data_IF_514248653958
#
_entry.id   IF_514248653958
#
_cell.length_a   1.000
_cell.length_b   1.000
_cell.length_c   1.000
_cell.angle_alpha   90.00
_cell.angle_beta   90.00
_cell.angle_gamma   90.00
#
_symmetry.space_group_name_H-M   'P 1'
#
loop_
_entity.id
_entity.type
_entity.pdbx_description
1 polymer ?
#
# COMPACT_ATOMS: atom_id res chain seq x y z
N UNK A 1 -3.03 -2.67 4.29
CA UNK A 1 -3.46 -1.82 3.33
C UNK A 1 -2.95 -1.82 2.17
N UNK A 2 -3.07 -1.41 1.05
CA UNK A 2 -2.79 -1.02 -0.27
C UNK A 2 -3.18 0.00 -0.38
N UNK A 3 -3.07 1.56 -0.64
CA UNK A 3 -4.04 2.37 -1.11
C UNK A 3 -3.48 3.10 -2.39
N UNK A 4 -2.28 2.81 -2.67
CA UNK A 4 -1.61 3.15 -4.20
C UNK A 4 -1.58 2.11 -5.11
N UNK A 5 -2.68 1.96 -6.35
CA UNK A 5 -2.50 0.53 -6.82
C UNK A 5 -3.14 1.71 -8.08
N UNK A 6 -2.86 1.26 -9.13
CA UNK A 6 -3.24 1.06 -10.65
C UNK A 6 -3.89 0.21 -11.04
N UNK A 7 -4.62 0.57 -12.22
CA UNK A 7 -5.39 -0.83 -12.54
C UNK A 7 -5.39 -0.55 -14.22
N UNK A 8 -5.52 -0.89 -15.47
CA UNK A 8 -5.53 -1.02 -16.80
C UNK A 8 -6.21 0.20 -17.66
N UNK A 9 -7.21 1.36 -16.74
CA UNK A 9 -7.80 2.31 -16.70
C UNK A 9 -6.59 3.69 -16.78
N UNK A 10 -5.25 2.87 -16.08
CA UNK A 10 -3.88 4.08 -16.20
C UNK A 10 -3.02 3.80 -17.33
N UNK A 11 -2.98 4.70 -18.17
CA UNK A 11 -2.05 4.90 -19.52
C UNK A 11 -0.76 4.31 -19.77
N UNK A 12 -0.16 4.12 -18.07
CA UNK A 12 1.02 3.74 -17.91
C UNK A 12 1.41 2.29 -17.29
N UNK A 13 0.20 1.88 -17.09
CA UNK A 13 -0.27 0.62 -16.59
C UNK A 13 0.53 -0.73 -17.64
N UNK A 14 1.07 -1.62 -16.95
CA UNK A 14 2.31 -2.17 -17.76
C UNK A 14 1.60 -3.32 -18.38
N UNK A 15 0.32 -4.02 -18.18
CA UNK A 15 -0.07 -5.29 -18.22
C UNK A 15 -1.48 -5.28 -18.64
N UNK A 16 -1.63 -4.34 -19.98
CA UNK A 16 -3.10 -4.34 -20.58
C UNK A 16 -4.05 -5.18 -20.43
N UNK A 17 -4.04 -6.61 -20.52
CA UNK A 17 -4.46 -7.84 -20.28
C UNK A 17 -5.18 -8.17 -18.73
N UNK A 18 -4.46 -7.46 -17.90
CA UNK A 18 -5.10 -7.90 -16.46
C UNK A 18 -6.50 -7.66 -16.20
N UNK A 19 -7.45 -8.09 -15.78
CA UNK A 19 -8.59 -7.91 -15.62
C UNK A 19 -8.67 -7.75 -14.21
N UNK A 20 -10.21 -6.58 -13.76
CA UNK A 20 -10.01 -6.38 -12.25
C UNK A 20 -9.74 -7.66 -11.16
N UNK A 21 -10.32 -8.66 -11.58
CA UNK A 21 -10.50 -10.32 -10.96
C UNK A 21 -8.58 -10.60 -10.50
N UNK A 22 -7.84 -10.72 -11.24
CA UNK A 22 -6.45 -10.58 -11.16
C UNK A 22 -5.78 -9.86 -9.98
N UNK A 23 -6.47 -8.59 -10.45
CA UNK A 23 -6.12 -7.39 -9.58
C UNK A 23 -6.33 -7.64 -7.51
N UNK A 24 -7.88 -8.27 -7.86
CA UNK A 24 -8.30 -8.32 -6.45
C UNK A 24 -7.99 -9.61 -5.78
N UNK A 25 -7.68 -10.45 -6.62
CA UNK A 25 -6.73 -12.13 -6.49
C UNK A 25 -5.23 -12.08 -5.79
N UNK A 26 -4.85 -10.71 -6.59
CA UNK A 26 -3.49 -10.71 -6.05
C UNK A 26 -3.39 -10.10 -5.28
N UNK A 27 -4.29 -9.16 -4.89
CA UNK A 27 -4.36 -8.44 -3.53
C UNK A 27 -4.89 -9.41 -2.26
N UNK A 28 -5.73 -10.31 -2.27
CA UNK A 28 -5.68 -11.45 -1.35
C UNK A 28 -4.59 -12.10 -1.02
N UNK A 29 -3.94 -12.70 -2.18
CA UNK A 29 -2.91 -13.26 -2.35
C UNK A 29 -1.76 -13.03 -1.67
N UNK A 30 -1.39 -11.76 -1.07
CA UNK A 30 -0.71 -10.52 -0.17
C UNK A 30 -1.80 -10.29 1.01
N UNK A 31 -2.67 -11.14 1.16
CA UNK A 31 -3.36 -10.37 2.56
C UNK A 31 -4.25 -9.11 2.94
N UNK A 32 -4.17 -8.47 1.67
CA UNK A 32 -4.57 -7.23 1.30
C UNK A 32 -5.58 -7.12 1.82
N UNK A 33 -6.39 -6.29 3.44
CA UNK A 33 -8.10 -6.48 3.45
C UNK A 33 -8.68 -4.66 3.29
N UNK A 34 -7.65 -4.00 2.70
CA UNK A 34 -7.90 -2.75 2.59
C UNK A 34 -7.57 -1.98 1.23
N UNK A 35 -8.11 -1.89 0.16
CA UNK A 35 -7.46 -1.53 -1.53
C UNK A 35 -7.90 -0.16 -2.15
N UNK A 36 -7.52 0.43 -2.74
CA UNK A 36 -7.95 1.48 -3.43
C UNK A 36 -6.91 1.51 -4.96
N UNK A 37 -8.42 1.59 -5.78
CA UNK A 37 -7.84 2.11 -7.08
C UNK A 37 -7.89 3.17 -7.35
N UNK A 38 -6.56 3.98 -7.56
CA UNK A 38 -5.69 5.37 -7.75
C UNK A 38 -5.61 5.69 -9.14
N UNK A 39 -5.94 5.30 -10.11
CA UNK A 39 -5.79 5.54 -11.16
C UNK A 39 -5.44 6.98 -11.99
N UNK A 40 -4.22 7.53 -12.68
CA UNK A 40 -3.70 8.50 -12.84
C UNK A 40 -4.91 9.91 -13.27
N UNK A 41 -5.38 10.45 -12.97
CA UNK A 41 -6.56 11.82 -12.90
C UNK A 41 -8.38 11.15 -13.57
N UNK A 42 -8.01 10.01 -13.34
CA UNK A 42 -9.39 9.07 -13.64
C UNK A 42 -9.97 8.30 -12.17
N UNK A 43 -11.25 8.19 -12.18
CA UNK A 43 -11.83 7.08 -11.85
C UNK A 43 -11.91 5.86 -12.31
N UNK A 44 -12.10 5.68 -13.59
CA UNK A 44 -12.36 4.64 -14.78
C UNK A 44 -12.18 3.69 -14.36
N UNK A 45 -11.21 3.07 -13.48
CA UNK A 45 -10.85 1.70 -13.15
C UNK A 45 -11.95 1.26 -12.14
N UNK A 46 -12.03 1.82 -11.28
CA UNK A 46 -12.92 1.80 -10.29
C UNK A 46 -14.99 1.62 -10.36
N UNK A 47 -14.88 2.57 -11.24
CA UNK A 47 -16.29 2.58 -12.35
C UNK A 47 -16.20 1.17 -13.28
N UNK A 48 -15.19 0.74 -14.10
CA UNK A 48 -15.43 -0.07 -14.65
C UNK A 48 -15.54 -1.17 -14.45
N UNK A 49 -14.94 -1.91 -13.01
CA UNK A 49 -14.91 -2.71 -12.14
C UNK A 49 -16.78 -2.79 -11.54
N UNK A 50 -17.11 -1.88 -10.96
CA UNK A 50 -18.55 -1.67 -10.88
C UNK A 50 -19.79 -1.70 -11.66
N UNK A 51 -18.89 -1.60 -12.96
CA UNK A 51 -20.35 -1.38 -13.85
C UNK A 51 -20.19 -2.77 -14.86
N UNK A 52 -18.74 -3.50 -14.65
CA UNK A 52 -18.84 -4.89 -14.82
C UNK A 52 -19.61 -6.12 -13.61
N UNK A 53 -19.31 -5.61 -12.46
CA UNK A 53 -20.30 -6.41 -11.54
C UNK A 53 -22.05 -6.01 -11.13
N UNK A 54 -22.33 -4.77 -11.61
CA UNK A 54 -23.72 -4.74 -11.95
C UNK A 54 -24.37 -5.12 -13.05
N UNK A 55 -23.49 -5.25 -14.04
CA UNK A 55 -23.85 -6.35 -15.68
C UNK A 55 -24.28 -7.35 -15.24
N UNK A 56 -23.05 -8.18 -14.50
CA UNK A 56 -23.15 -10.06 -13.94
C UNK A 56 -24.52 -9.72 -13.36
N UNK A 57 -24.69 -8.74 -12.40
CA UNK A 57 -25.95 -8.98 -11.27
C UNK A 57 -27.20 -8.57 -12.00
N UNK A 58 -27.40 -7.55 -13.05
CA UNK A 58 -28.51 -7.81 -13.93
C UNK A 58 -28.76 -8.83 -14.68
N UNK A 59 -27.41 -9.18 -15.06
CA UNK A 59 -28.10 -10.53 -15.99
C UNK A 59 -28.24 -12.07 -15.24
N UNK A 60 -27.69 -12.27 -14.06
CA UNK A 60 -28.21 -13.37 -12.35
C UNK A 60 -29.83 -12.76 -12.54
N UNK A 61 -30.38 -11.61 -12.27
CA UNK A 61 -31.77 -10.88 -12.02
C UNK A 61 -32.82 -11.74 -13.07
N UNK A 62 -32.69 -11.66 -14.05
CA UNK A 62 -32.85 -12.40 -15.54
C UNK A 62 -32.74 -13.79 -15.63
N UNK A 63 -31.85 -14.43 -14.68
CA UNK A 63 -31.75 -16.02 -14.82
C UNK A 63 -31.21 -15.82 -16.35
N UNK A 64 -30.13 -15.16 -16.34
CA UNK A 64 -29.02 -15.37 -18.12
C UNK A 64 -27.48 -15.61 -18.07
N UNK A 65 -27.52 -15.20 -16.87
CA UNK A 65 -25.85 -15.51 -16.57
C UNK A 65 -25.30 -17.26 -17.14
N UNK A 66 -24.31 -16.57 -17.63
CA UNK A 66 -23.74 -18.27 -18.29
C UNK A 66 -23.33 -18.61 -17.42
N UNK A 67 -22.44 -19.86 -17.33
CA UNK A 67 -22.02 -20.86 -16.24
C UNK A 67 -20.53 -20.07 -15.83
N UNK A 68 -19.62 -19.91 -16.96
CA UNK A 68 -18.86 -18.81 -16.07
C UNK A 68 -18.73 -17.49 -15.94
N UNK A 69 -19.75 -16.97 -16.56
CA UNK A 69 -20.21 -15.67 -15.66
C UNK A 69 -20.58 -15.76 -14.43
N UNK A 70 -21.97 -16.92 -13.73
CA UNK A 70 -21.79 -17.05 -12.32
C UNK A 70 -20.55 -17.18 -11.79
N UNK A 71 -19.18 -17.80 -12.27
CA UNK A 71 -18.45 -18.05 -11.56
C UNK A 71 -17.72 -16.84 -11.30
N UNK A 72 -17.18 -16.01 -12.35
CA UNK A 72 -17.28 -14.64 -11.80
C UNK A 72 -17.45 -14.01 -11.20
N UNK A 73 -18.73 -13.75 -11.27
CA UNK A 73 -19.99 -13.02 -10.65
C UNK A 73 -19.90 -13.59 -8.79
N UNK A 74 -19.57 -14.76 -8.97
CA UNK A 74 -19.31 -15.04 -7.13
C UNK A 74 -17.93 -15.40 -6.48
N UNK A 75 -16.84 -14.93 -7.14
CA UNK A 75 -15.51 -15.05 -6.99
C UNK A 75 -15.61 -13.10 -6.57
N UNK A 76 -15.95 -12.65 -7.53
CA UNK A 76 -16.36 -10.84 -7.10
C UNK A 76 -16.78 -10.51 -6.13
N UNK A 77 -17.87 -11.28 -5.40
CA UNK A 77 -18.48 -11.39 -4.18
C UNK A 77 -17.57 -11.70 -3.16
N UNK A 78 -17.02 -12.76 -3.22
CA UNK A 78 -16.17 -13.19 -2.14
C UNK A 78 -14.89 -13.19 -1.76
N UNK A 79 -14.37 -11.63 -2.83
CA UNK A 79 -13.29 -11.22 -2.85
C UNK A 79 -13.57 -9.86 -2.32
N UNK A 80 -14.94 -9.26 -2.36
CA UNK A 80 -15.22 -8.09 -1.74
C UNK A 80 -15.66 -7.92 -0.70
N UNK A 81 -16.59 -9.11 -0.05
CA UNK A 81 -16.00 -9.29 1.60
C UNK A 81 -15.21 -9.60 2.04
N UNK A 82 -14.04 -9.90 1.42
CA UNK A 82 -12.97 -9.64 2.41
C UNK A 82 -12.05 -8.44 2.21
N UNK A 83 -11.84 -7.97 0.95
CA UNK A 83 -11.44 -6.46 0.73
C UNK A 83 -12.47 -5.67 0.73
N UNK A 84 -11.84 -4.08 1.54
CA UNK A 84 -12.58 -3.59 1.21
C UNK A 84 -11.83 -2.34 0.53
N UNK A 85 -12.77 -2.36 -0.83
CA UNK A 85 -12.09 -1.70 -1.80
C UNK A 85 -12.82 -0.08 -1.85
N UNK A 86 -11.94 0.78 -2.11
CA UNK A 86 -12.04 2.05 -2.16
C UNK A 86 -12.11 2.73 -3.20
N UNK A 87 -13.04 3.87 -3.47
CA UNK A 87 -12.49 4.76 -4.74
C UNK A 87 -11.13 5.32 -4.62
N UNK A 88 -10.50 5.69 -5.38
CA UNK A 88 -9.38 7.11 -5.11
C UNK A 88 -8.92 7.27 -6.77
N UNK A 89 -8.09 7.97 -6.81
CA UNK A 89 -7.90 8.90 -7.75
C UNK A 89 -6.28 9.13 -7.31
N UNK A 90 -5.00 9.09 -8.13
CA UNK A 90 -4.07 9.59 -8.39
C UNK A 90 -3.89 11.41 -9.04
N UNK A 91 -4.04 12.46 -8.87
CA UNK A 91 -4.13 13.58 -9.37
C UNK A 91 -2.87 14.19 -9.70
N UNK A 92 -2.50 14.44 -10.47
CA UNK A 92 -1.13 14.97 -11.11
C UNK A 92 -1.35 16.86 -10.96
N UNK A 93 -0.86 17.66 -9.47
CA UNK A 93 -0.78 18.74 -9.18
C UNK A 93 0.22 19.64 -10.82
N UNK A 94 0.36 20.78 -10.63
CA UNK A 94 1.23 21.82 -11.00
C UNK A 94 2.38 21.37 -10.68
N UNK A 95 3.44 21.50 -11.32
CA UNK A 95 5.07 20.75 -11.66
C UNK A 95 5.07 19.27 -11.04
N UNK A 96 4.27 18.71 -11.51
CA UNK A 96 4.44 16.80 -11.69
C UNK A 96 3.95 16.87 -9.94
N UNK A 97 3.47 17.11 -9.43
CA UNK A 97 3.11 16.85 -7.55
C UNK A 97 1.67 15.61 -7.79
N UNK A 98 2.44 14.40 -7.53
CA UNK A 98 0.84 13.83 -7.10
C UNK A 98 0.13 13.24 -5.76
N UNK A 99 -0.90 13.29 -5.56
CA UNK A 99 -1.88 13.81 -4.46
C UNK A 99 -2.87 12.39 -4.92
N UNK A 100 -2.82 11.76 -3.65
CA UNK A 100 -3.94 10.76 -3.43
C UNK A 100 -4.96 11.02 -3.24
N UNK A 101 -6.18 11.29 -3.53
CA UNK A 101 -7.80 11.20 -3.07
C UNK A 101 -8.19 9.90 -2.84
N UNK A 102 -8.75 9.48 -1.41
CA UNK A 102 -9.38 8.39 -1.07
C UNK A 102 -11.05 8.64 -1.19
N UNK A 103 -12.06 8.25 -1.02
CA UNK A 103 -13.64 8.52 -1.33
C UNK A 103 -14.00 7.41 -0.74
N UNK A 104 -15.12 7.86 -0.04
CA UNK A 104 -16.48 6.86 0.56
C UNK A 104 -17.09 5.66 -0.73
N UNK A 105 -17.15 4.39 -0.54
CA UNK A 105 -17.43 3.95 -1.62
C UNK A 105 -18.87 4.30 -1.54
N UNK A 106 -19.59 5.16 -0.98
CA UNK A 106 -20.91 5.65 -0.57
C UNK A 106 -20.81 6.69 -1.74
N UNK A 107 -19.83 7.59 -1.57
CA UNK A 107 -19.80 8.57 -2.86
C UNK A 107 -19.81 7.93 -4.31
N UNK A 108 -21.31 8.90 -5.13
CA UNK A 108 -21.24 8.66 -6.33
C UNK A 108 -20.12 8.82 -7.62
N UNK A 109 -20.02 7.63 -8.13
CA UNK A 109 -19.07 8.26 -9.75
C UNK A 109 -18.73 9.83 -10.45
N UNK A 110 -20.34 9.87 -10.46
CA UNK A 110 -20.08 11.73 -10.69
C UNK A 110 -19.76 12.24 -9.92
N UNK A 111 -20.12 12.21 -8.74
CA UNK A 111 -19.34 13.08 -7.86
C UNK A 111 -18.03 13.51 -7.44
N UNK A 112 -17.16 12.07 -7.78
CA UNK A 112 -15.84 11.90 -7.66
C UNK A 112 -15.23 13.03 -9.34
N UNK A 113 -16.00 12.55 -10.06
CA UNK A 113 -15.47 13.24 -11.58
C UNK A 113 -15.50 14.92 -11.57
N UNK A 114 -16.83 15.12 -11.06
CA UNK A 114 -17.29 16.64 -11.00
C UNK A 114 -15.87 16.87 -9.71
N UNK A 115 -15.15 16.12 -8.89
CA UNK A 115 -14.03 16.88 -8.08
C UNK A 115 -12.88 16.69 -9.24
N UNK A 116 -12.28 15.84 -9.83
CA UNK A 116 -11.71 15.78 -11.40
C UNK A 116 -11.67 17.38 -12.04
N UNK A 117 -13.03 17.32 -12.45
CA UNK A 117 -13.38 18.59 -13.22
C UNK A 117 -13.02 19.96 -12.31
N UNK A 118 -13.10 19.77 -10.88
CA UNK A 118 -12.82 20.82 -10.02
C UNK A 118 -11.74 21.28 -9.79
N UNK A 119 -10.58 19.94 -10.32
CA UNK A 119 -9.31 19.75 -9.94
C UNK A 119 -8.77 20.33 -11.86
N UNK A 120 -9.61 20.75 -12.80
CA UNK A 120 -9.08 21.13 -13.72
C UNK A 120 -8.90 20.04 -14.91
N UNK A 121 -8.83 18.98 -14.70
CA UNK A 121 -9.24 17.63 -15.64
C UNK A 121 -10.76 17.81 -16.66
N UNK A 122 -10.44 18.34 -17.88
CA UNK A 122 -11.35 18.80 -18.78
C UNK A 122 -12.24 17.20 -18.74
N UNK A 123 -13.52 17.30 -19.09
CA UNK A 123 -14.55 16.37 -19.45
C UNK A 123 -14.30 15.46 -20.50
N UNK A 124 -13.44 15.76 -21.10
CA UNK A 124 -13.42 14.62 -23.06
C UNK A 124 -11.87 13.77 -21.86
N UNK A 125 -11.39 14.18 -20.85
CA UNK A 125 -10.02 13.28 -20.72
C UNK A 125 -10.37 12.54 -19.04
N UNK A 126 -11.33 12.75 -18.75
CA UNK A 126 -11.75 11.75 -17.29
C UNK A 126 -11.70 10.55 -17.55
N UNK A 127 -11.71 9.63 -18.76
CA UNK A 127 -11.10 8.43 -18.97
C UNK A 127 -9.98 7.75 -19.28
N UNK A 128 -9.09 9.26 -19.65
CA UNK A 128 -7.54 9.30 -20.33
C UNK A 128 -6.68 8.01 -19.28
N UNK A 129 -6.80 8.43 -18.08
CA UNK A 129 -5.96 7.73 -17.21
C UNK A 129 -4.43 8.30 -17.35
N UNK A 130 -4.15 9.58 -17.71
CA UNK A 130 -3.14 10.08 -18.65
C UNK A 130 -2.20 10.96 -17.32
N UNK A 131 -1.59 10.54 -16.95
CA UNK A 131 -0.18 11.20 -15.98
C UNK A 131 0.04 12.48 -16.43
N UNK A 132 0.26 12.64 -17.48
CA UNK A 132 1.22 13.92 -17.88
C UNK A 132 0.00 15.01 -18.50
N UNK A 133 -1.58 14.60 -18.21
CA UNK A 133 -2.87 15.61 -17.94
C UNK A 133 -2.38 16.13 -17.34
N UNK A 134 -1.57 17.64 -16.81
CA UNK A 134 -1.13 18.35 -16.06
C UNK A 134 -2.40 19.35 -15.60
N UNK A 135 -2.97 19.26 -14.17
CA UNK A 135 -3.65 20.85 -13.79
C UNK A 135 -3.48 21.88 -13.38
N UNK A 136 -3.79 22.72 -13.26
CA UNK A 136 -3.41 23.89 -14.13
C UNK A 136 -4.11 24.34 -12.22
N UNK A 137 -4.21 23.28 -11.45
CA UNK A 137 -4.36 23.61 -10.32
C UNK A 137 -3.31 23.45 -9.03
N UNK A 138 -3.08 23.92 -8.07
CA UNK A 138 -1.86 23.92 -7.22
C UNK A 138 -1.95 22.80 -6.11
N UNK A 139 -1.07 22.54 -5.78
CA UNK A 139 -0.71 21.25 -4.46
C UNK A 139 -1.96 21.95 -3.16
N UNK A 140 -1.96 23.03 -2.98
CA UNK A 140 -2.90 23.49 -1.69
C UNK A 140 -4.00 23.63 -2.22
N UNK A 141 -4.14 23.92 -3.41
CA UNK A 141 -5.51 24.32 -3.74
C UNK A 141 -6.68 22.69 -4.14
N UNK A 142 -5.43 21.29 -4.53
CA UNK A 142 -5.53 20.08 -4.52
C UNK A 142 -6.16 19.83 -3.24
N UNK A 143 -5.31 19.70 -2.22
CA UNK A 143 -5.70 19.24 -0.86
C UNK A 143 -6.68 19.67 -0.34
N UNK A 144 -7.33 21.10 -0.76
CA UNK A 144 -8.65 22.00 0.05
C UNK A 144 -9.75 21.19 -1.04
N UNK A 145 -10.00 21.17 -2.51
CA UNK A 145 -11.13 20.49 -3.01
C UNK A 145 -11.24 19.13 -2.93
N UNK A 146 -10.35 18.29 -3.04
CA UNK A 146 -9.99 16.85 -2.42
C UNK A 146 -10.93 16.66 -1.06
N UNK A 147 -10.39 17.70 0.09
CA UNK A 147 -10.76 17.42 1.60
C UNK A 147 -12.01 18.18 1.50
N UNK A 148 -12.80 19.02 0.70
CA UNK A 148 -13.96 19.76 1.07
C UNK A 148 -15.12 18.64 0.49
N UNK A 149 -14.43 17.75 -0.77
CA UNK A 149 -15.31 16.80 -1.06
C UNK A 149 -14.95 15.77 -0.30
N UNK A 150 -14.82 15.70 0.87
CA UNK A 150 -15.04 14.30 1.73
C UNK A 150 -14.00 13.53 1.60
N UNK A 151 -13.26 13.91 1.08
CA UNK A 151 -11.65 12.82 0.80
C UNK A 151 -10.72 13.09 1.73
N UNK A 152 -9.81 11.57 1.81
CA UNK A 152 -8.65 11.47 2.78
C UNK A 152 -7.73 11.94 1.52
N UNK A 153 -6.79 12.62 1.61
CA UNK A 153 -5.83 13.83 0.96
C UNK A 153 -4.43 13.59 1.36
N UNK A 154 -3.66 12.83 0.84
CA UNK A 154 -2.45 11.38 1.11
C UNK A 154 -1.20 12.31 -0.29
N UNK A 155 -0.28 13.10 -0.18
CA UNK A 155 0.97 12.86 -0.60
C UNK A 155 1.51 12.05 -1.11
N UNK A 156 1.32 11.64 -2.32
CA UNK A 156 1.67 10.10 -3.13
C UNK A 156 3.09 10.22 -3.28
N UNK A 157 3.74 9.29 -2.91
CA UNK A 157 5.62 8.83 -2.94
C UNK A 157 6.03 10.29 -2.66
N UNK A 158 6.09 11.05 -1.34
CA UNK A 158 6.29 12.14 -0.63
C UNK A 158 7.64 12.24 -1.10
N UNK A 159 8.43 11.54 -0.78
CA UNK A 159 10.06 11.48 -0.48
C UNK A 159 10.97 11.66 -2.34
N UNK A 160 9.80 11.09 -2.78
CA UNK A 160 10.10 10.90 -4.39
C UNK A 160 10.90 12.27 -5.06
N UNK A 161 11.28 11.78 -6.29
CA UNK A 161 11.42 13.19 -7.06
C UNK A 161 10.16 14.17 -7.36
N UNK A 162 8.93 13.39 -7.44
CA UNK A 162 7.73 14.01 -8.16
C UNK A 162 6.83 14.33 -6.92
N UNK A 163 7.88 13.97 -5.26
CA UNK A 163 6.66 13.94 -4.06
C UNK A 163 7.22 15.30 -3.35
N UNK A 164 6.06 15.76 -2.10
CA UNK A 164 5.79 17.40 -2.07
C UNK A 164 7.08 17.85 -0.89
N UNK A 165 7.77 16.81 -0.26
CA UNK A 165 8.86 16.86 0.45
C UNK A 165 9.89 17.27 -0.63
N UNK A 166 10.34 17.38 -2.15
CA UNK A 166 10.74 17.88 -2.73
C UNK A 166 12.18 17.41 -2.39
N UNK A 167 12.83 16.05 -2.41
CA UNK A 167 14.11 15.90 -2.40
C UNK A 167 14.80 16.35 -3.67
N UNK A 168 16.03 16.79 -3.51
CA UNK A 168 16.78 16.91 -4.67
C UNK A 168 16.39 18.40 -5.29
N UNK A 169 15.30 19.08 -5.39
CA UNK A 169 14.94 20.15 -5.63
C UNK A 169 15.59 21.36 -4.75
N UNK A 170 15.64 22.28 -5.82
CA UNK A 170 17.33 23.21 -4.20
C UNK A 170 16.34 24.89 -4.11
N UNK A 171 14.78 24.38 -4.67
CA UNK A 171 14.25 25.34 -4.18
C UNK A 171 13.36 25.30 -2.88
N UNK A 172 12.73 26.22 -2.27
CA UNK A 172 11.53 25.81 -1.80
C UNK A 172 11.40 25.37 0.12
N UNK A 173 12.61 25.95 0.96
CA UNK A 173 12.10 25.10 2.55
C UNK A 173 10.48 25.84 2.45
N UNK A 174 10.14 27.15 1.82
CA UNK A 174 9.03 27.65 2.64
C UNK A 174 8.01 26.52 1.52
N UNK A 175 8.08 26.67 1.02
CA UNK A 175 7.17 25.91 -0.42
C UNK A 175 6.67 24.25 0.35
N UNK A 176 7.94 23.78 0.76
CA UNK A 176 8.24 22.10 1.64
C UNK A 176 7.05 22.05 2.41
N UNK A 177 7.24 23.26 3.56
CA UNK A 177 6.53 23.52 5.27
C UNK A 177 4.96 23.72 4.67
N UNK A 178 4.52 24.69 3.67
CA UNK A 178 3.55 24.86 3.35
C UNK A 178 2.73 23.60 2.50
N UNK A 179 3.26 22.82 1.80
CA UNK A 179 2.88 21.37 1.41
C UNK A 179 3.05 20.41 2.07
N UNK A 180 3.41 19.80 3.23
CA UNK A 180 3.65 18.98 4.09
C UNK A 180 3.11 19.68 5.48
N UNK A 181 2.84 20.20 5.64
CA UNK A 181 1.92 20.97 7.13
C UNK A 181 0.66 21.81 6.54
N UNK A 182 -0.01 21.61 5.41
CA UNK A 182 -1.24 21.82 5.33
C UNK A 182 -2.43 21.27 5.85
N UNK A 183 -3.05 21.89 6.47
CA UNK A 183 -4.67 21.88 7.07
C UNK A 183 -5.16 20.78 6.76
N UNK A 184 -5.33 20.38 5.43
CA UNK A 184 -5.96 19.31 4.44
C UNK A 184 -5.29 18.41 4.08
N UNK A 185 -4.10 18.39 4.01
CA UNK A 185 -3.16 16.85 4.10
C UNK A 185 -3.21 16.05 5.52
N UNK A 186 -3.67 14.54 4.98
CA UNK A 186 -3.95 13.65 5.83
C UNK A 186 -2.78 12.95 6.38
N UNK A 187 -2.23 12.69 5.03
CA UNK A 187 -1.08 11.57 5.56
C UNK A 187 -0.01 11.97 4.47
N UNK A 188 1.46 11.60 4.49
CA UNK A 188 2.63 11.25 3.42
C UNK A 188 3.02 9.94 3.30
N UNK A 189 2.42 9.53 1.82
CA UNK A 189 3.14 7.88 1.52
C UNK A 189 4.33 8.30 1.19
N UNK A 190 5.03 7.25 1.68
CA UNK A 190 6.33 7.54 1.69
C UNK A 190 7.20 6.09 1.27
N UNK A 191 8.57 6.09 0.56
CA UNK A 191 9.38 4.76 0.35
C UNK A 191 10.21 4.17 1.79
N UNK A 192 10.40 4.72 2.39
CA UNK A 192 11.71 4.46 3.38
C UNK A 192 10.86 3.86 4.66
N UNK A 193 9.54 3.73 4.57
CA UNK A 193 9.16 3.64 6.31
C UNK A 193 9.76 2.49 7.01
N UNK A 194 9.46 1.37 6.06
CA UNK A 194 10.17 0.41 6.91
C UNK A 194 12.04 -0.04 6.71
N UNK A 195 12.57 1.36 6.38
CA UNK A 195 13.82 1.14 6.62
C UNK A 195 14.37 1.72 8.10
N UNK A 196 14.88 0.70 8.63
CA UNK A 196 15.93 0.96 10.06
C UNK A 196 16.63 1.97 10.12
N UNK A 197 16.59 3.31 10.04
CA UNK A 197 17.27 4.41 10.07
C UNK A 197 16.60 5.79 10.57
N UNK A 198 17.29 6.41 11.55
CA UNK A 198 16.41 7.36 12.25
C UNK A 198 16.53 8.84 10.96
N UNK A 199 17.17 8.73 9.56
CA UNK A 199 16.73 9.35 8.75
C UNK A 199 16.14 9.15 7.59
N UNK A 200 14.52 8.25 7.69
CA UNK A 200 13.88 8.20 7.24
C UNK A 200 12.59 9.16 7.19
N UNK A 201 12.02 9.38 6.24
CA UNK A 201 10.86 10.60 5.81
C UNK A 201 10.48 10.77 7.20
N UNK A 202 9.75 9.46 7.97
CA UNK A 202 8.79 9.40 9.26
C UNK A 202 9.07 10.06 10.18
N UNK A 203 10.84 10.25 10.22
CA UNK A 203 11.22 11.07 11.45
C UNK A 203 11.44 12.28 11.17
N UNK A 204 11.64 12.64 9.79
CA UNK A 204 12.13 14.41 9.44
C UNK A 204 10.55 14.52 9.86
N UNK A 205 9.24 14.16 9.47
CA UNK A 205 8.40 14.62 10.06
C UNK A 205 7.97 14.43 11.06
N UNK A 206 8.28 14.00 12.25
CA UNK A 206 8.35 13.51 13.92
C UNK A 206 7.28 14.70 14.73
N UNK A 207 7.07 15.83 14.28
CA UNK A 207 6.37 17.14 14.82
C UNK A 207 7.85 17.71 15.92
N UNK A 208 9.02 17.50 15.89
CA UNK A 208 10.51 17.99 16.52
C UNK A 208 10.84 18.81 16.20
N UNK A 209 10.27 19.45 14.87
CA UNK A 209 11.67 20.58 13.94
C UNK A 209 10.33 21.50 14.35
N UNK A 210 10.98 23.23 14.80
CA UNK A 210 9.74 23.93 14.88
C UNK A 210 9.01 24.72 13.78
N UNK A 211 10.14 23.90 12.34
CA UNK A 211 9.37 24.37 11.17
C UNK A 211 8.22 23.36 10.68
N UNK A 212 8.25 22.16 10.82
CA UNK A 212 7.82 21.33 10.85
C UNK A 212 6.84 20.40 12.22
N UNK A 213 6.31 21.87 12.61
CA UNK A 213 5.36 21.35 13.99
C UNK A 213 4.28 19.93 14.23
N UNK A 214 3.52 19.95 13.06
CA UNK A 214 2.74 18.95 12.98
C UNK A 214 3.42 17.34 12.52
N UNK A 215 3.73 16.60 13.41
CA UNK A 215 3.38 15.12 13.41
C UNK A 215 2.97 15.09 12.22
N UNK A 216 3.31 13.80 11.05
CA UNK A 216 2.50 13.67 9.94
C UNK A 216 2.09 11.87 9.84
N UNK A 217 1.01 11.48 9.87
CA UNK A 217 1.07 10.23 9.74
C UNK A 217 1.84 9.72 8.09
N UNK A 218 2.52 8.95 8.01
CA UNK A 218 3.61 8.11 7.20
C UNK A 218 2.91 7.07 7.24
N UNK A 219 2.71 6.62 5.64
CA UNK A 219 2.33 5.25 5.00
C UNK A 219 2.96 5.00 3.99
N UNK A 220 2.90 3.88 3.85
CA UNK A 220 3.32 3.09 2.40
C UNK A 220 2.29 2.62 1.40
N UNK A 221 2.22 2.43 0.08
CA UNK A 221 2.07 2.04 -0.54
C UNK A 221 2.78 1.28 -1.60
N UNK A 222 2.10 0.76 -2.70
CA UNK A 222 2.86 -0.45 -4.19
C UNK A 222 3.31 0.82 -5.05
N UNK A 223 2.46 1.51 -5.08
CA UNK A 223 2.51 2.76 -6.36
C UNK A 223 2.70 1.51 -7.70
N UNK A 224 1.83 0.46 -7.76
CA UNK A 224 2.19 -0.76 -8.59
C UNK A 224 1.29 -0.34 -9.88
N UNK A 225 1.72 -0.85 -11.01
CA UNK A 225 1.13 -0.51 -12.28
C UNK A 225 1.45 -1.74 -12.92
N UNK A 226 1.51 -2.97 -12.33
CA UNK A 226 1.84 -4.67 -12.67
C UNK A 226 1.41 -5.27 -11.12
N UNK A 227 1.10 -6.50 -11.64
CA UNK A 227 0.31 -7.62 -10.68
C UNK A 227 1.55 -8.26 -9.55
N UNK A 228 2.43 -7.99 -10.31
CA UNK A 228 4.03 -8.54 -9.28
C UNK A 228 5.61 -7.63 -9.77
N UNK A 229 6.05 -7.30 -9.04
CA UNK A 229 7.50 -6.91 -8.81
C UNK A 229 7.83 -7.44 -10.36
N UNK A 230 8.45 -6.49 -11.01
CA UNK A 230 8.99 -6.58 -12.48
C UNK A 230 10.46 -7.38 -12.36
N UNK A 231 10.84 -8.69 -12.55
CA UNK A 231 11.84 -9.43 -12.31
C UNK A 231 13.36 -8.78 -12.93
N UNK A 232 13.19 -7.76 -13.92
CA UNK A 232 14.24 -7.07 -14.29
C UNK A 232 14.25 -5.83 -13.95
N UNK A 233 13.29 -4.86 -13.73
CA UNK A 233 13.40 -3.95 -12.63
C UNK A 233 13.24 -3.98 -11.63
N UNK A 234 14.03 -4.20 -10.74
CA UNK A 234 13.07 -4.33 -9.08
C UNK A 234 12.42 -3.91 -8.32
N UNK A 235 12.73 -2.09 -8.74
CA UNK A 235 12.37 -0.77 -8.69
C UNK A 235 10.66 -0.72 -9.30
N UNK A 236 10.11 -1.28 -9.99
CA UNK A 236 8.56 -1.18 -10.29
C UNK A 236 8.13 -2.44 -9.42
N UNK A 237 7.27 -1.96 -7.98
CA UNK A 237 6.29 -2.88 -7.04
C UNK A 237 5.55 -3.72 -8.00
N UNK A 238 4.84 -4.95 -7.68
CA UNK A 238 4.00 -5.39 -7.71
C UNK A 238 2.98 -4.98 -6.63
N UNK A 239 1.16 -5.36 -6.69
CA UNK A 239 0.42 -4.75 -5.57
C UNK A 239 1.06 -5.37 -4.71
N UNK A 240 0.73 -4.78 -3.23
CA UNK A 240 1.03 -5.13 -1.88
C UNK A 240 3.22 -5.52 -1.64
N UNK A 241 3.50 -5.59 -2.26
CA UNK A 241 4.84 -5.63 -2.50
C UNK A 241 5.09 -4.05 -1.41
N UNK A 242 4.65 -3.16 -0.83
CA UNK A 242 4.85 -2.09 -0.14
C UNK A 242 3.50 -1.92 0.74
N UNK A 243 2.88 -2.35 1.27
CA UNK A 243 1.82 -2.19 1.97
C UNK A 243 1.92 -1.47 3.72
N UNK A 244 0.86 -1.33 4.21
CA UNK A 244 0.65 -0.46 5.54
C UNK A 244 -0.20 -1.38 6.38
N UNK A 245 0.33 -1.57 7.56
CA UNK A 245 -1.02 -2.54 8.84
C UNK A 245 -1.39 -0.74 9.08
N UNK A 246 -2.95 -1.00 9.37
CA UNK A 246 -3.63 -0.08 10.12
C UNK A 246 -4.56 -0.72 10.98
N UNK A 247 -4.64 -0.27 12.41
CA UNK A 247 -5.17 -0.59 13.18
C UNK A 247 -6.84 0.09 13.40
N UNK A 248 -7.80 -0.32 13.11
CA UNK A 248 -8.95 0.39 12.96
C UNK A 248 -10.41 -0.65 13.70
N UNK A 249 -10.88 0.34 14.34
CA UNK A 249 -12.23 -0.13 15.19
C UNK A 249 -13.11 -1.25 13.94
N UNK A 250 -13.32 -0.74 12.73
CA UNK A 250 -13.83 -1.79 11.72
C UNK A 250 -12.74 -1.71 10.32
N UNK A 251 -13.65 -1.89 9.42
CA UNK A 251 -13.22 -1.66 7.81
C UNK A 251 -13.79 -0.59 7.11
N UNK A 252 -13.66 0.30 7.91
CA UNK A 252 -14.94 1.92 7.23
C UNK A 252 -13.70 2.73 6.87
N UNK A 253 -14.61 3.61 5.56
CA UNK A 253 -14.19 5.09 5.55
C UNK A 253 -13.68 5.87 6.79
N UNK A 254 -14.94 5.66 7.54
CA UNK A 254 -14.89 6.43 8.56
C UNK A 254 -14.10 6.50 9.45
N UNK A 255 -13.69 4.70 9.65
CA UNK A 255 -12.45 4.89 10.59
C UNK A 255 -11.31 4.87 10.12
N UNK A 256 -10.77 5.22 8.72
CA UNK A 256 -9.81 5.13 7.95
C UNK A 256 -9.09 6.98 7.83
N UNK A 257 -11.14 7.65 8.17
CA UNK A 257 -10.81 9.12 8.76
C UNK A 257 -10.65 9.40 9.72
N UNK A 258 -10.90 9.22 10.70
CA UNK A 258 -10.84 8.65 12.14
C UNK A 258 -9.28 8.81 12.37
N UNK A 259 -8.46 7.71 11.90
CA UNK A 259 -6.85 7.37 11.83
C UNK A 259 -6.37 8.64 11.60
N UNK A 260 -6.54 8.67 10.38
CA UNK A 260 -5.69 9.95 9.94
C UNK A 260 -6.01 11.63 10.27
N UNK A 261 -6.81 11.67 11.27
CA UNK A 261 -7.24 12.81 11.84
C UNK A 261 -7.08 12.82 13.51
N UNK A 262 -6.34 11.19 13.68
CA UNK A 262 -6.14 10.89 15.09
C UNK A 262 -4.55 11.46 15.04
N UNK A 263 -4.27 11.81 16.88
CA UNK A 263 -2.97 11.95 17.16
C UNK A 263 -2.18 10.27 17.37
N UNK A 264 -2.67 9.72 16.88
CA UNK A 264 -2.47 8.28 17.29
C UNK A 264 -1.28 7.55 16.25
N UNK A 265 0.00 7.80 16.07
CA UNK A 265 0.73 7.81 15.53
C UNK A 265 1.06 5.67 15.27
N UNK A 266 0.62 5.16 16.88
CA UNK A 266 1.07 3.49 16.81
C UNK A 266 -0.11 3.34 16.27
N UNK A 267 -1.44 3.55 15.22
CA UNK A 267 -1.94 2.81 14.46
C UNK A 267 -1.90 2.46 13.52
N UNK A 268 -0.39 3.59 12.91
CA UNK A 268 0.00 2.78 11.42
C UNK A 268 1.40 2.12 11.49
N UNK A 269 1.92 0.95 10.72
CA UNK A 269 3.31 0.68 10.87
C UNK A 269 3.46 -0.10 9.55
N UNK A 270 4.86 0.10 8.89
CA UNK A 270 4.96 -0.95 7.47
C UNK A 270 4.67 -2.27 8.05
N UNK A 271 3.93 -2.73 6.51
CA UNK A 271 3.77 -4.53 6.65
C UNK A 271 4.95 -4.84 6.37
N UNK A 272 5.32 -5.94 7.25
CA UNK A 272 6.30 -6.63 6.48
C UNK A 272 5.89 -8.07 6.08
N UNK A 273 5.87 -8.04 4.81
CA UNK A 273 5.83 -9.43 4.66
C UNK A 273 6.71 -10.47 4.81
N UNK A 274 5.73 -11.04 5.82
CA UNK A 274 6.69 -12.71 6.49
C UNK A 274 7.00 -13.12 4.58
N UNK A 275 7.88 -12.75 3.90
CA UNK A 275 8.54 -14.13 2.65
C UNK A 275 8.22 -15.57 3.97
N UNK A 276 7.09 -15.95 3.21
CA UNK A 276 7.00 -17.66 3.37
C UNK A 276 8.24 -17.74 2.40
N UNK A 277 9.48 -17.08 2.73
CA UNK A 277 10.55 -18.52 2.13
C UNK A 277 10.22 -19.25 2.89
N UNK A 278 10.12 -20.65 2.54
CA UNK A 278 10.58 -22.04 3.41
C UNK A 278 11.67 -21.10 3.79
N UNK A 279 11.57 -20.57 5.02
CA UNK A 279 12.72 -20.48 6.21
C UNK A 279 13.48 -21.83 6.01
N UNK A 280 14.35 -22.08 5.52
CA UNK A 280 15.11 -22.97 5.66
C UNK A 280 15.91 -22.60 7.02
N UNK A 281 15.15 -23.35 8.29
CA UNK A 281 15.45 -22.94 9.90
C UNK A 281 16.73 -23.85 10.11
N UNK A 282 17.27 -24.43 9.39
CA UNK A 282 18.45 -25.10 9.17
C UNK A 282 19.60 -24.16 8.71
N UNK A 283 19.46 -23.34 7.53
CA UNK A 283 20.43 -22.56 7.15
C UNK A 283 20.51 -21.53 7.81
N UNK A 284 19.16 -20.77 8.69
CA UNK A 284 18.99 -19.39 9.10
C UNK A 284 19.89 -19.80 10.65
N UNK A 285 19.54 -21.15 10.68
CA UNK A 285 20.58 -21.49 12.31
C UNK A 285 21.42 -21.62 12.20
N UNK A 286 22.10 -22.42 11.25
CA UNK A 286 23.88 -22.24 10.32
C UNK A 286 24.19 -20.52 10.04
N UNK A 287 23.81 -19.88 9.81
CA UNK A 287 24.56 -18.52 9.58
C UNK A 287 24.51 -17.98 11.01
N UNK A 288 23.32 -17.95 11.71
CA UNK A 288 23.19 -17.36 13.68
C UNK A 288 24.63 -18.29 14.29
N UNK A 289 24.98 -19.53 13.73
CA UNK A 289 25.74 -20.06 14.23
C UNK A 289 25.37 -21.05 15.89
N UNK A 290 25.99 -21.53 16.86
CA UNK A 290 26.05 -22.10 18.05
C UNK A 290 25.81 -20.88 19.02
N UNK A 291 24.48 -21.24 19.85
CA UNK A 291 24.62 -20.32 21.32
C UNK A 291 23.46 -20.68 22.28
N UNK A 292 23.07 -19.66 22.84
CA UNK A 292 22.68 -20.38 24.45
C UNK A 292 20.92 -21.12 24.06
N UNK A 293 20.40 -21.13 22.43
CA UNK A 293 19.28 -22.10 22.60
C UNK A 293 19.43 -23.16 21.55
N UNK A 294 20.68 -23.54 20.63
CA UNK A 294 20.86 -23.89 19.79
C UNK A 294 22.26 -24.19 19.22
N UNK A 295 22.85 -25.60 18.93
CA UNK A 295 23.84 -26.00 18.91
C UNK A 295 23.65 -27.08 17.58
N UNK A 296 25.54 -27.37 17.00
CA UNK A 296 25.73 -28.43 16.18
C UNK A 296 26.14 -29.81 16.16
N UNK A 297 26.00 -30.64 15.80
CA UNK A 297 27.12 -31.84 15.55
C UNK A 297 26.67 -32.33 14.49
N UNK A 298 28.17 -32.96 14.37
CA UNK A 298 28.01 -33.68 13.04
C UNK A 298 27.81 -34.87 13.00
N UNK A 299 27.61 -35.62 13.75
CA UNK A 299 26.87 -36.86 13.87
C UNK A 299 26.94 -37.87 15.45
N UNK A 300 25.95 -37.88 15.71
CA UNK A 300 25.59 -38.98 17.24
C UNK A 300 26.78 -40.00 16.87
N UNK A 301 27.69 -40.42 17.48
CA UNK A 301 27.99 -41.88 17.65
C UNK A 301 29.04 -41.61 18.47
N UNK A 302 29.17 -42.93 19.00
CA UNK A 302 29.63 -42.83 20.10
C UNK A 302 31.38 -43.44 19.83
N UNK A 303 31.87 -43.87 18.43
CA UNK A 303 33.42 -43.53 17.94
C UNK A 303 33.73 -42.69 17.20
N UNK A 304 33.50 -41.64 17.71
CA UNK A 304 34.06 -40.18 16.96
C UNK A 304 34.16 -39.11 18.07
N UNK A 305 34.01 -39.35 19.68
CA UNK A 305 34.17 -38.57 20.65
C UNK A 305 32.44 -37.59 21.27
N UNK A 306 31.81 -38.10 20.01
CA UNK A 306 30.92 -36.48 19.96
C UNK A 306 29.53 -37.22 20.83
N UNK A 307 29.42 -38.17 21.29
CA UNK A 307 28.27 -38.55 22.02
C UNK A 307 28.27 -37.42 23.37
N UNK A 308 29.10 -37.43 24.00
CA UNK A 308 29.28 -36.99 25.12
C UNK A 308 29.20 -35.05 25.04
N UNK A 309 29.08 -34.89 24.11
CA UNK A 309 29.25 -33.54 23.41
C UNK A 309 27.80 -33.03 23.58
N UNK A 310 26.82 -34.05 23.11
CA UNK A 310 25.73 -33.99 22.14
C UNK A 310 24.85 -33.96 23.57
N UNK A 311 25.00 -35.30 24.67
CA UNK A 311 24.50 -35.39 25.90
C UNK A 311 24.70 -34.01 26.76
N UNK A 312 25.79 -33.05 26.79
CA UNK A 312 26.31 -32.12 28.15
C UNK A 312 24.84 -31.25 27.08
N UNK A 313 25.12 -30.85 25.62
CA UNK A 313 24.26 -29.80 25.20
C UNK A 313 22.95 -30.20 25.60
N UNK A 314 22.13 -31.57 25.26
CA UNK A 314 20.90 -31.87 25.90
C UNK A 314 20.63 -31.50 27.49
N UNK A 315 21.93 -31.52 28.39
CA UNK A 315 21.38 -31.50 29.65
C UNK A 315 21.58 -29.89 30.00
N UNK A 316 22.74 -29.23 29.07
CA UNK A 316 22.28 -27.73 29.52
C UNK A 316 21.50 -27.33 28.90
N UNK A 317 20.36 -27.83 27.61
CA UNK A 317 19.01 -26.98 27.13
C UNK A 317 17.99 -27.57 28.25
N UNK A 318 18.22 -28.62 28.66
CA UNK A 318 16.75 -29.31 29.84
C UNK A 318 16.75 -28.22 31.39
N UNK A 319 18.35 -28.01 31.06
CA UNK A 319 18.05 -27.06 32.63
C UNK A 319 17.83 -25.52 32.48
N UNK A 320 17.59 -25.28 30.97
CA UNK A 320 17.62 -23.72 30.77
C UNK A 320 15.72 -23.73 30.06
N UNK A 321 15.59 -22.49 29.27
CA UNK A 321 14.18 -22.53 28.76
C UNK A 321 14.36 -23.77 27.47
N UNK A 322 14.81 -25.00 27.44
CA UNK A 322 14.96 -25.52 26.02
C UNK A 322 15.82 -25.16 25.09
N UNK A 323 15.97 -25.68 23.96
CA UNK A 323 16.81 -25.14 22.63
C UNK A 323 16.83 -26.49 21.64
N UNK A 324 17.68 -25.96 20.61
CA UNK A 324 17.50 -27.17 19.13
C UNK A 324 19.06 -27.62 19.23
N UNK A 325 19.04 -29.39 18.86
CA UNK A 325 20.34 -29.36 18.00
C UNK A 325 20.40 -29.84 16.93
N UNK A 326 20.89 -29.07 16.11
CA UNK A 326 21.06 -29.67 14.79
C UNK A 326 22.02 -31.22 14.61
N UNK A 327 21.42 -32.05 13.52
CA UNK A 327 22.53 -33.68 13.16
C UNK A 327 22.90 -33.48 11.62
#
# INVERSE_FOLDING_TARGET
MDIHIHTPASLDFQQPDVTFLDILKKAESKGLEILAFTDHNTIAGYRKLNEEIKQLELLESLGRLLPDEKLLLSEYRRLLTRIFLLPGIEFTATFGFHIIGLFSPSKSIREIEHVLMSLGIPSESLDDGNPAIGASVDVLTAYRIINEAGGIVIAAHANSTNGVAMRGMNFGGQTRIAYTQDKNLHALEVTDLDLKSFRTTAAFFNGTKPEYPRRMHCIQGSDSHRLSTDPVRKKNPGIGDRATEVFLNDRSFESLVELFLSNDFSRTRPHRFTQESSVDFVQTAREEGPNIIQDFHESVTVRGGNLHGFLADICAFLNTNGGTLYI
#
